data_IF_073858361323
#
_entry.id   IF_073858361323
#
_cell.length_a   1.000
_cell.length_b   1.000
_cell.length_c   1.000
_cell.angle_alpha   90.00
_cell.angle_beta   90.00
_cell.angle_gamma   90.00
#
_symmetry.space_group_name_H-M   'P 1'
#
loop_
_entity.id
_entity.type
_entity.pdbx_description
1 polymer ?
#
# COMPACT_ATOMS: atom_id res chain seq x y z
N UNK A 1 3.90 -38.78 -7.19
CA UNK A 1 3.35 -38.71 -9.00
C UNK A 1 3.83 -37.12 -9.82
N UNK A 2 5.12 -37.11 -11.05
CA UNK A 2 5.80 -35.87 -11.07
C UNK A 2 4.32 -34.54 -11.65
N UNK A 3 3.59 -35.00 -12.23
CA UNK A 3 2.42 -34.80 -12.62
C UNK A 3 1.55 -33.59 -11.25
N UNK A 4 1.56 -34.58 -10.05
CA UNK A 4 0.98 -33.88 -8.74
C UNK A 4 1.94 -32.36 -8.38
N UNK A 5 3.27 -32.87 -8.64
CA UNK A 5 4.07 -31.46 -7.81
C UNK A 5 4.11 -30.69 -8.62
N UNK A 6 3.86 -31.12 -10.36
CA UNK A 6 3.75 -30.05 -11.39
C UNK A 6 2.47 -29.17 -10.88
N UNK A 7 1.63 -29.74 -10.93
CA UNK A 7 0.18 -29.36 -10.86
C UNK A 7 0.24 -28.28 -9.52
N UNK A 8 0.85 -28.56 -8.30
CA UNK A 8 0.75 -28.21 -6.97
C UNK A 8 1.75 -26.72 -7.12
N UNK A 9 2.40 -26.73 -7.57
CA UNK A 9 3.74 -25.50 -8.49
C UNK A 9 2.52 -24.60 -9.20
N UNK A 10 1.95 -25.19 -9.85
CA UNK A 10 1.52 -24.13 -10.69
C UNK A 10 0.17 -24.05 -10.54
N UNK A 11 -0.30 -24.16 -9.48
CA UNK A 11 -1.53 -23.42 -8.31
C UNK A 11 -0.17 -22.98 -7.24
N UNK A 12 0.60 -22.72 -7.05
CA UNK A 12 1.11 -22.02 -6.18
C UNK A 12 1.51 -20.51 -6.53
N UNK A 13 2.18 -20.37 -7.78
CA UNK A 13 3.00 -19.93 -8.03
C UNK A 13 2.51 -18.81 -9.42
N UNK A 14 1.66 -19.94 -10.18
CA UNK A 14 1.04 -19.30 -11.61
C UNK A 14 -0.36 -18.96 -11.84
N UNK A 15 -0.94 -18.74 -10.35
CA UNK A 15 -2.12 -18.15 -10.53
C UNK A 15 -2.50 -16.68 -10.29
N UNK A 16 -3.28 -16.04 -9.16
CA UNK A 16 -3.19 -14.84 -8.64
C UNK A 16 -1.58 -14.31 -8.24
N UNK A 17 -1.11 -14.88 -7.59
CA UNK A 17 -0.27 -14.28 -6.70
C UNK A 17 1.27 -14.74 -7.23
N UNK A 18 2.40 -14.16 -7.81
CA UNK A 18 3.86 -14.25 -8.06
C UNK A 18 4.41 -14.07 -6.73
N UNK A 19 5.84 -14.40 -6.53
CA UNK A 19 6.50 -14.15 -5.56
C UNK A 19 7.90 -13.56 -6.14
N UNK A 20 8.60 -12.88 -6.01
CA UNK A 20 9.98 -13.35 -6.00
C UNK A 20 10.93 -12.82 -4.78
N UNK A 21 11.76 -13.69 -4.49
CA UNK A 21 12.35 -13.85 -3.38
C UNK A 21 13.87 -14.73 -3.11
N UNK A 22 13.72 -15.89 -4.34
CA UNK A 22 15.01 -16.20 -4.87
C UNK A 22 16.34 -15.69 -4.63
N UNK A 23 16.59 -14.21 -4.82
CA UNK A 23 17.57 -13.54 -4.74
C UNK A 23 17.86 -13.49 -3.03
N UNK A 24 16.99 -13.37 -2.51
CA UNK A 24 17.28 -13.20 -0.86
C UNK A 24 18.68 -14.16 -0.37
N UNK A 25 19.12 -13.55 0.27
CA UNK A 25 20.49 -14.17 0.96
C UNK A 25 20.07 -14.86 2.30
N UNK A 26 19.08 -14.21 3.08
CA UNK A 26 18.81 -14.91 4.60
C UNK A 26 18.08 -16.29 3.93
N UNK A 27 18.47 -17.15 4.63
CA UNK A 27 17.87 -18.63 4.23
C UNK A 27 16.76 -18.95 4.63
N UNK A 28 16.73 -18.21 6.21
CA UNK A 28 15.20 -18.56 7.06
C UNK A 28 14.03 -17.71 6.13
N UNK A 29 14.15 -16.77 5.84
CA UNK A 29 13.24 -16.00 5.24
C UNK A 29 12.89 -15.88 4.05
N UNK A 30 13.56 -17.23 3.22
CA UNK A 30 13.73 -17.70 1.56
C UNK A 30 12.47 -19.33 2.20
N UNK A 31 12.83 -19.46 3.02
CA UNK A 31 12.18 -21.18 3.65
C UNK A 31 10.79 -20.83 4.05
N UNK A 32 10.93 -19.49 5.02
CA UNK A 32 9.34 -19.03 5.61
C UNK A 32 8.56 -18.64 4.37
N UNK A 33 9.11 -17.29 3.21
CA UNK A 33 8.09 -17.29 2.11
C UNK A 33 7.93 -18.51 1.48
N UNK A 34 8.88 -19.91 0.83
CA UNK A 34 8.39 -21.12 0.39
C UNK A 34 7.44 -21.62 1.55
N UNK A 35 7.23 -21.99 2.82
CA UNK A 35 6.73 -23.01 3.56
C UNK A 35 5.35 -22.03 3.56
N UNK A 36 4.86 -20.56 3.32
CA UNK A 36 3.97 -20.18 3.74
C UNK A 36 2.97 -20.48 1.81
N UNK A 37 3.65 -19.97 0.85
CA UNK A 37 3.18 -19.93 -0.12
C UNK A 37 2.93 -21.97 -0.38
N UNK A 38 3.82 -22.48 -0.46
CA UNK A 38 3.29 -23.72 -0.60
C UNK A 38 2.13 -24.72 0.19
N UNK A 39 2.50 -24.20 1.32
CA UNK A 39 1.30 -25.41 2.36
C UNK A 39 -0.18 -24.16 1.96
N UNK A 40 -0.50 -23.58 1.44
CA UNK A 40 -1.47 -22.59 1.37
C UNK A 40 -2.03 -22.68 -0.49
N UNK A 41 -1.04 -23.18 -0.70
CA UNK A 41 -1.00 -22.87 -2.70
C UNK A 41 -1.41 -21.95 -3.02
N UNK A 42 -1.12 -20.98 -2.41
CA UNK A 42 -1.11 -19.32 -2.35
C UNK A 42 -2.84 -18.80 -2.40
N UNK A 43 -2.91 -19.70 -1.58
CA UNK A 43 -4.50 -18.69 -1.46
C UNK A 43 -4.86 -18.89 0.22
N UNK A 44 -5.57 -17.96 0.56
CA UNK A 44 -5.69 -18.08 2.03
C UNK A 44 -7.30 -19.02 2.06
N UNK A 45 -7.49 -19.08 3.45
CA UNK A 45 -8.54 -19.40 4.07
C UNK A 45 -9.28 -18.57 4.74
N UNK A 46 -9.97 -17.80 4.31
CA UNK A 46 -11.13 -16.94 4.61
C UNK A 46 -12.52 -17.33 5.07
N UNK A 47 -12.75 -16.71 6.21
CA UNK A 47 -14.28 -16.97 6.62
C UNK A 47 -15.14 -16.09 5.77
N UNK A 48 -16.74 -16.99 6.11
CA UNK A 48 -17.90 -15.92 5.13
C UNK A 48 -17.44 -14.98 6.05
N UNK A 49 -17.08 -14.28 7.18
CA UNK A 49 -17.17 -13.00 7.51
C UNK A 49 -16.15 -12.08 7.00
N UNK A 50 -15.37 -13.02 7.02
CA UNK A 50 -13.96 -11.86 6.69
C UNK A 50 -14.30 -11.65 5.00
N UNK A 51 -14.88 -12.74 4.28
CA UNK A 51 -15.50 -12.65 2.90
C UNK A 51 -16.39 -11.48 2.64
N UNK A 52 -16.99 -10.89 3.86
CA UNK A 52 -18.46 -9.96 3.35
C UNK A 52 -17.86 -8.88 4.59
N UNK A 53 -16.87 -8.66 5.18
CA UNK A 53 -15.47 -7.62 5.48
C UNK A 53 -14.90 -7.01 4.09
N UNK A 54 -13.94 -7.90 3.14
CA UNK A 54 -13.16 -7.56 2.12
C UNK A 54 -14.48 -7.14 0.97
N UNK A 55 -15.37 -7.85 0.87
CA UNK A 55 -16.55 -7.59 -0.31
C UNK A 55 -16.96 -5.80 0.36
N UNK A 56 -17.22 -5.59 1.58
CA UNK A 56 -18.01 -4.58 1.93
C UNK A 56 -16.86 -3.15 1.44
N UNK A 57 -15.62 -3.68 1.87
CA UNK A 57 -14.55 -2.38 1.56
C UNK A 57 -14.31 -2.00 -0.18
N UNK A 58 -14.43 -3.62 -0.70
CA UNK A 58 -14.13 -2.93 -2.07
C UNK A 58 -15.51 -2.61 -2.75
N UNK A 59 -16.55 -2.57 -1.82
CA UNK A 59 -18.02 -2.04 -2.44
C UNK A 59 -18.08 -0.86 -2.12
N UNK A 60 -17.75 -0.03 -0.71
CA UNK A 60 -17.47 1.22 -0.03
C UNK A 60 -16.22 2.14 -1.43
N UNK A 61 -15.25 1.50 -1.44
CA UNK A 61 -14.60 1.75 -3.00
C UNK A 61 -14.87 2.51 -4.34
N UNK A 62 -15.90 1.33 -4.51
CA UNK A 62 -16.69 1.56 -6.57
C UNK A 62 -17.60 2.42 -5.80
N UNK A 63 -18.40 2.75 -4.83
CA UNK A 63 -19.30 3.57 -4.44
C UNK A 63 -19.03 4.70 -3.99
N UNK A 64 -18.15 4.72 -3.34
CA UNK A 64 -17.29 6.21 -3.49
C UNK A 64 -16.81 6.78 -4.79
N UNK A 65 -15.91 6.21 -5.53
CA UNK A 65 -15.61 6.65 -6.94
C UNK A 65 -16.82 6.79 -7.87
N UNK A 66 -17.83 5.91 -8.03
CA UNK A 66 -18.71 6.34 -8.48
C UNK A 66 -19.91 7.54 -8.48
N UNK A 67 -20.30 7.66 -6.80
CA UNK A 67 -20.79 9.13 -6.38
C UNK A 67 -19.47 10.42 -7.08
N UNK A 68 -18.42 10.28 -7.16
CA UNK A 68 -17.57 11.33 -7.59
C UNK A 68 -18.00 11.65 -9.05
N UNK A 69 -18.15 10.80 -9.38
CA UNK A 69 -17.97 10.91 -11.30
C UNK A 69 -19.33 11.07 -11.58
N UNK A 70 -20.66 11.22 -10.96
CA UNK A 70 -21.51 11.65 -11.17
C UNK A 70 -22.02 12.96 -10.43
N UNK A 71 -21.23 13.19 -9.62
CA UNK A 71 -21.85 14.47 -8.54
C UNK A 71 -20.96 15.49 -9.37
N UNK A 72 -19.56 15.30 -9.79
CA UNK A 72 -18.29 16.19 -10.06
C UNK A 72 -18.22 15.89 -11.07
N UNK A 73 -18.68 15.51 -12.58
CA UNK A 73 -18.58 15.78 -13.76
C UNK A 73 -17.83 16.65 -13.99
N UNK A 74 -16.59 15.87 -14.96
CA UNK A 74 -15.73 16.95 -15.36
C UNK A 74 -14.51 17.24 -14.57
N UNK A 75 -14.48 17.05 -13.16
CA UNK A 75 -13.72 17.66 -12.31
C UNK A 75 -12.48 15.89 -12.16
N UNK A 76 -11.04 16.91 -12.34
CA UNK A 76 -9.85 15.85 -11.94
C UNK A 76 -10.10 15.22 -10.92
N UNK A 77 -10.25 13.90 -10.68
CA UNK A 77 -10.27 13.08 -9.13
C UNK A 77 -9.49 12.11 -8.93
N UNK A 78 -8.29 11.87 -10.20
CA UNK A 78 -7.82 10.81 -9.74
C UNK A 78 -8.09 9.68 -9.30
N UNK A 79 -8.97 8.87 -10.23
CA UNK A 79 -9.83 7.57 -9.79
C UNK A 79 -9.30 6.60 -9.32
N UNK A 80 -9.57 5.72 -8.51
CA UNK A 80 -9.04 3.94 -8.17
C UNK A 80 -9.21 3.30 -8.86
N UNK A 81 -10.52 3.67 -10.03
CA UNK A 81 -11.08 2.51 -10.59
C UNK A 81 -10.14 1.86 -11.52
N UNK A 82 -9.61 0.67 -11.69
CA UNK A 82 -9.11 -0.62 -11.77
C UNK A 82 -8.20 -1.32 -11.25
N UNK A 83 -7.83 -0.49 -9.19
CA UNK A 83 -7.38 -0.56 -8.65
C UNK A 83 -7.95 -0.43 -7.43
N UNK A 84 -9.02 -1.00 -6.98
CA UNK A 84 -10.20 -0.64 -5.80
C UNK A 84 -9.76 -1.44 -4.53
N UNK A 85 -9.06 -2.54 -5.23
CA UNK A 85 -8.57 -3.51 -4.35
C UNK A 85 -7.41 -3.26 -3.32
N UNK A 86 -6.89 -1.70 -3.80
CA UNK A 86 -6.14 -1.28 -2.63
C UNK A 86 -7.18 -0.77 -1.28
N UNK A 87 -8.16 -0.65 -1.36
CA UNK A 87 -8.85 -0.35 -0.28
C UNK A 87 -8.78 -1.54 0.83
N UNK A 88 -9.82 -2.67 0.32
CA UNK A 88 -9.75 -3.90 0.95
C UNK A 88 -7.70 -4.10 1.49
N UNK A 89 -6.56 -4.17 1.03
CA UNK A 89 -5.43 -4.26 0.72
C UNK A 89 -5.42 -3.42 2.13
N UNK A 90 -5.65 -2.36 2.37
CA UNK A 90 -5.21 -1.35 3.49
C UNK A 90 -5.60 -1.52 4.64
N UNK A 91 -7.26 -1.70 4.75
CA UNK A 91 -8.27 -2.34 5.77
C UNK A 91 -7.14 -3.46 6.53
N UNK A 92 -6.55 -4.58 5.64
CA UNK A 92 -6.20 -5.45 5.96
C UNK A 92 -4.08 -5.15 6.04
N UNK A 93 -3.84 -4.28 5.84
CA UNK A 93 -2.85 -3.91 6.59
C UNK A 93 -2.91 -3.61 8.04
N UNK A 94 -4.27 -2.47 8.27
CA UNK A 94 -4.51 -1.86 9.67
C UNK A 94 -4.79 -3.25 10.72
N UNK A 95 -5.61 -4.02 10.23
CA UNK A 95 -6.55 -4.93 11.08
C UNK A 95 -5.03 -5.92 11.11
N UNK A 96 -4.34 -6.47 10.62
CA UNK A 96 -3.34 -7.70 10.92
C UNK A 96 -1.92 -7.05 11.25
N UNK A 97 -2.10 -5.76 11.42
CA UNK A 97 -0.73 -5.50 11.44
C UNK A 97 -0.91 -4.74 13.44
N UNK A 98 -2.39 -4.63 13.28
CA UNK A 98 -2.72 -4.56 14.94
C UNK A 98 -2.24 -5.79 15.76
N UNK A 99 -3.08 -6.70 15.28
CA UNK A 99 -3.00 -7.99 15.47
C UNK A 99 -1.45 -8.58 15.91
N UNK A 100 -0.77 -8.43 14.95
CA UNK A 100 0.78 -8.06 15.02
C UNK A 100 1.48 -7.43 15.67
N UNK A 101 1.07 -6.40 16.43
CA UNK A 101 1.02 -5.29 17.44
C UNK A 101 1.32 -4.27 17.26
N UNK A 102 1.20 -3.91 15.96
CA UNK A 102 1.64 -2.19 15.39
C UNK A 102 0.47 -1.54 15.91
N UNK A 103 1.09 -0.19 16.44
CA UNK A 103 -0.32 0.51 17.22
C UNK A 103 -0.10 2.23 16.46
N UNK A 104 0.68 2.19 15.38
CA UNK A 104 1.11 3.35 14.51
C UNK A 104 1.45 2.83 13.48
N UNK A 105 0.66 3.93 12.40
CA UNK A 105 0.74 3.52 10.55
C UNK A 105 1.03 4.88 10.35
N UNK A 106 2.56 5.30 9.61
CA UNK A 106 2.64 6.32 9.14
C UNK A 106 2.70 6.00 7.61
N UNK A 107 1.95 6.67 6.97
CA UNK A 107 1.50 6.25 5.46
C UNK A 107 2.21 7.61 4.55
N UNK A 108 2.49 7.48 3.10
CA UNK A 108 2.73 8.17 2.02
C UNK A 108 2.09 8.00 0.97
N UNK A 109 1.36 8.56 -0.18
CA UNK A 109 1.15 8.15 -1.43
C UNK A 109 0.99 9.27 -2.38
N UNK A 110 0.86 9.16 -3.75
CA UNK A 110 0.68 9.78 -4.24
C UNK A 110 -0.79 10.20 -4.59
N UNK A 111 -1.67 10.91 -5.33
CA UNK A 111 -2.91 11.45 -5.64
C UNK A 111 -3.77 10.38 -6.44
N UNK A 112 -3.73 9.54 -6.71
CA UNK A 112 -4.14 8.11 -7.33
C UNK A 112 -4.69 7.40 -6.14
N UNK A 113 -6.11 7.95 -5.81
CA UNK A 113 -6.98 6.97 -5.17
C UNK A 113 -6.74 7.87 -3.86
N UNK A 114 -5.80 8.85 -3.29
CA UNK A 114 -6.08 9.61 -2.60
C UNK A 114 -7.39 10.26 -1.89
N UNK A 115 -8.33 10.21 -2.36
CA UNK A 115 -9.65 10.74 -1.98
C UNK A 115 -10.32 9.30 -1.14
N UNK A 116 -9.85 8.35 -2.21
CA UNK A 116 -10.71 7.06 -1.38
C UNK A 116 -10.04 6.49 -0.04
N UNK A 117 -8.97 6.69 -0.03
CA UNK A 117 -7.67 6.33 0.69
C UNK A 117 -8.38 7.31 2.60
N UNK A 118 -8.88 8.70 2.19
CA UNK A 118 -9.14 9.29 3.26
C UNK A 118 -10.13 9.33 3.87
N UNK A 119 -10.93 8.97 2.86
CA UNK A 119 -12.56 8.94 2.89
C UNK A 119 -12.67 7.17 3.87
N UNK A 120 -11.72 5.48 2.82
CA UNK A 120 -12.38 4.79 3.36
C UNK A 120 -11.62 3.89 4.76
N UNK A 121 -10.00 4.67 4.72
CA UNK A 121 -9.25 3.98 5.48
C UNK A 121 -9.23 5.13 6.85
N UNK A 122 -8.97 6.76 6.70
CA UNK A 122 -8.83 7.56 7.35
C UNK A 122 -10.04 7.87 8.43
N UNK A 123 -11.27 7.63 7.37
CA UNK A 123 -12.99 7.83 7.74
C UNK A 123 -12.67 9.67 8.04
N UNK A 124 -11.95 10.38 6.99
CA UNK A 124 -12.22 11.48 6.94
C UNK A 124 -13.83 12.29 6.13
N UNK A 125 -14.59 12.95 7.01
CA UNK A 125 -15.58 13.22 6.61
C UNK A 125 -16.07 13.98 5.32
N UNK A 126 -17.03 13.31 4.52
CA UNK A 126 -17.48 12.67 3.38
C UNK A 126 -17.54 14.40 2.81
N UNK A 127 -18.16 15.26 3.86
CA UNK A 127 -18.62 16.59 3.62
C UNK A 127 -17.65 17.46 3.44
N UNK A 128 -16.42 17.02 4.10
CA UNK A 128 -14.84 17.98 4.12
C UNK A 128 -14.51 17.67 2.67
N UNK A 129 -14.38 16.90 2.47
CA UNK A 129 -13.82 16.03 1.09
C UNK A 129 -14.65 17.20 -0.12
N UNK A 130 -16.18 16.55 0.05
CA UNK A 130 -16.91 16.96 -1.14
C UNK A 130 -17.14 18.78 -1.06
N UNK A 131 -17.03 19.51 0.01
CA UNK A 131 -16.94 21.31 0.21
C UNK A 131 -15.52 21.76 -0.47
N UNK A 132 -14.75 20.64 -0.82
CA UNK A 132 -13.40 20.95 -1.41
C UNK A 132 -13.88 21.14 -2.80
N UNK A 133 -14.56 20.25 -3.21
CA UNK A 133 -15.27 19.85 -4.81
C UNK A 133 -15.69 21.19 -5.22
N UNK A 134 -16.41 21.89 -4.37
CA UNK A 134 -17.70 22.98 -4.58
C UNK A 134 -16.61 24.40 -4.68
N UNK A 135 -15.39 24.28 -4.29
CA UNK A 135 -14.56 25.51 -4.22
C UNK A 135 -15.19 26.11 -3.31
N UNK A 136 -15.15 25.76 -1.82
CA UNK A 136 -15.67 26.50 -0.77
C UNK A 136 -14.45 26.10 -0.18
N UNK A 137 -13.45 27.42 0.19
CA UNK A 137 -12.94 27.66 1.62
C UNK A 137 -13.23 27.36 2.70
N UNK A 138 -12.95 26.11 3.62
CA UNK A 138 -13.45 26.44 4.53
C UNK A 138 -12.80 27.98 5.40
N UNK A 139 -13.57 28.65 5.96
CA UNK A 139 -13.21 29.98 7.30
C UNK A 139 -12.47 28.60 8.21
N UNK A 140 -11.47 28.10 8.14
CA UNK A 140 -10.65 27.97 9.20
C UNK A 140 -9.64 28.99 9.08
N UNK A 141 -9.76 29.44 10.68
CA UNK A 141 -8.91 30.94 10.41
C UNK A 141 -7.37 30.56 10.32
N UNK A 142 -7.15 31.50 8.71
CA UNK A 142 -6.62 32.09 8.25
C UNK A 142 -4.18 31.92 8.38
N UNK A 143 -4.00 30.58 7.90
CA UNK A 143 -2.92 30.59 7.84
C UNK A 143 -2.45 29.63 6.36
N UNK A 144 -3.63 28.59 5.84
CA UNK A 144 -3.12 28.10 4.71
C UNK A 144 -4.10 28.18 3.77
N UNK A 145 -4.34 29.26 3.03
CA UNK A 145 -4.71 29.49 1.89
C UNK A 145 -3.89 28.61 0.41
N UNK A 146 -4.46 27.93 0.13
CA UNK A 146 -4.21 27.42 -1.46
C UNK A 146 -3.07 26.50 -1.87
N UNK A 147 -3.01 25.13 -0.69
CA UNK A 147 -3.09 24.33 -1.52
C UNK A 147 -4.46 23.23 -2.37
N UNK A 148 -3.57 22.19 -2.82
CA UNK A 148 -4.77 21.40 -4.07
C UNK A 148 -4.83 19.95 -3.03
N UNK A 149 -6.61 20.31 -2.66
CA UNK A 149 -7.16 19.05 -2.09
C UNK A 149 -6.44 17.75 -2.28
N UNK A 150 -5.47 17.47 -3.14
CA UNK A 150 -4.61 16.22 -2.93
C UNK A 150 -3.35 16.17 -2.13
N UNK A 151 -2.97 17.20 -2.22
CA UNK A 151 -1.72 17.37 -0.81
C UNK A 151 -2.34 17.35 0.50
N UNK A 152 -3.43 17.29 0.72
CA UNK A 152 -3.22 17.40 2.29
C UNK A 152 -2.95 16.27 3.25
N UNK A 153 -2.36 16.44 4.30
CA UNK A 153 -2.23 15.26 5.26
C UNK A 153 -3.71 15.35 5.77
N UNK A 154 -3.57 14.64 6.61
CA UNK A 154 -4.81 14.02 7.34
C UNK A 154 -4.53 12.83 8.93
N UNK A 155 -4.60 12.94 9.80
CA UNK A 155 -4.28 12.09 11.13
C UNK A 155 -5.36 11.83 12.03
N UNK A 156 -5.76 10.49 12.19
CA UNK A 156 -6.88 10.08 12.69
C UNK A 156 -6.58 8.72 13.81
N UNK A 157 -7.20 8.46 15.00
CA UNK A 157 -7.26 6.95 15.70
C UNK A 157 -8.37 6.36 15.17
N UNK A 158 -7.91 5.16 14.98
CA UNK A 158 -8.81 4.38 13.74
C UNK A 158 -8.79 3.02 14.91
N UNK A 159 -10.31 2.92 15.02
CA UNK A 159 -11.05 1.41 16.08
C UNK A 159 -10.64 0.57 15.16
N UNK A 160 -9.52 -0.85 15.31
CA UNK A 160 -10.06 -2.11 14.72
C UNK A 160 -11.21 -2.47 14.51
N UNK A 161 -11.53 -3.99 13.85
CA UNK A 161 -12.75 -4.71 14.45
C UNK A 161 -12.17 -5.43 15.38
N UNK A 162 -11.26 -5.34 16.35
CA UNK A 162 -10.27 -6.01 17.16
C UNK A 162 -10.75 -5.30 18.25
N UNK A 163 -11.34 -4.25 18.01
CA UNK A 163 -11.41 -3.30 19.35
C UNK A 163 -9.79 -2.27 19.94
N UNK A 164 -8.66 -2.66 18.86
CA UNK A 164 -7.61 -2.00 19.41
C UNK A 164 -7.49 -0.30 18.83
N UNK A 165 -7.27 0.47 19.14
CA UNK A 165 -7.06 2.19 18.61
C UNK A 165 -5.63 2.06 18.20
N UNK A 166 -5.46 2.45 17.07
CA UNK A 166 -4.32 2.51 16.03
C UNK A 166 -4.36 3.74 15.68
N UNK A 167 -2.98 4.79 15.55
CA UNK A 167 -2.84 5.89 15.28
C UNK A 167 -2.64 5.71 13.66
N UNK A 168 -2.73 6.49 13.11
CA UNK A 168 -3.03 6.70 11.22
C UNK A 168 -2.55 8.35 11.26
N UNK A 169 -1.88 8.19 10.45
CA UNK A 169 -0.79 9.63 9.85
C UNK A 169 -0.69 9.62 8.34
N UNK A 170 -1.35 10.13 7.56
CA UNK A 170 -1.12 10.45 6.20
C UNK A 170 -0.61 11.46 6.21
N UNK A 171 0.87 11.89 5.78
CA UNK A 171 1.59 12.59 5.09
C UNK A 171 1.32 14.14 4.44
N UNK A 172 1.22 14.97 4.46
CA UNK A 172 1.10 15.58 3.22
C UNK A 172 1.97 15.42 2.07
N UNK A 173 1.84 15.52 0.81
CA UNK A 173 3.00 15.24 -0.89
C UNK A 173 2.57 16.36 -1.26
N UNK A 174 3.57 16.77 -2.29
CA UNK A 174 3.65 17.42 -3.17
C UNK A 174 3.30 16.67 -4.20
N UNK A 175 3.08 17.85 -5.85
CA UNK A 175 3.04 17.30 -7.05
C UNK A 175 4.60 16.49 -7.42
N UNK A 176 5.37 16.66 -6.58
CA UNK A 176 6.66 15.51 -6.92
C UNK A 176 6.55 14.29 -6.38
N UNK A 177 6.12 13.32 -7.50
CA UNK A 177 6.30 11.71 -7.39
C UNK A 177 7.19 11.28 -6.35
N UNK A 178 7.29 10.79 -5.62
CA UNK A 178 7.94 10.02 -4.30
C UNK A 178 8.50 10.77 -3.55
N UNK A 179 8.30 12.37 -3.81
CA UNK A 179 9.10 12.83 -2.68
C UNK A 179 8.75 12.88 -1.02
N UNK A 180 7.54 12.27 -1.11
CA UNK A 180 7.01 11.56 0.15
C UNK A 180 7.22 10.57 1.15
N UNK A 181 8.25 9.64 0.19
CA UNK A 181 8.74 8.30 0.62
C UNK A 181 9.79 8.97 1.72
N UNK A 182 11.06 9.46 1.33
CA UNK A 182 12.08 10.06 2.56
C UNK A 182 11.39 10.78 3.99
N UNK A 183 10.21 11.61 3.52
CA UNK A 183 9.20 12.25 4.49
C UNK A 183 9.07 11.22 5.49
N UNK A 184 7.74 10.10 5.09
CA UNK A 184 7.51 8.71 5.83
C UNK A 184 7.98 7.93 6.45
N UNK A 185 9.51 8.07 6.03
CA UNK A 185 10.87 7.33 6.76
C UNK A 185 10.72 7.59 8.11
N UNK A 186 11.30 9.57 7.89
CA UNK A 186 11.95 10.42 8.74
C UNK A 186 10.42 10.39 9.29
N UNK A 187 9.46 10.14 9.74
CA UNK A 187 8.17 10.36 10.29
C UNK A 187 8.38 9.35 11.48
N UNK A 188 7.88 8.14 10.45
CA UNK A 188 8.24 6.92 10.88
C UNK A 188 9.60 7.01 12.22
N UNK A 189 10.54 6.77 12.29
CA UNK A 189 11.38 7.14 13.17
C UNK A 189 11.71 7.98 13.70
N UNK A 190 11.30 8.85 13.58
CA UNK A 190 10.81 10.34 14.69
C UNK A 190 9.89 9.32 15.96
N UNK A 191 8.90 9.07 15.11
CA UNK A 191 7.72 8.54 16.19
C UNK A 191 8.36 7.33 16.98
N UNK A 192 8.79 6.25 16.15
CA UNK A 192 9.43 5.21 17.27
C UNK A 192 10.60 5.30 18.31
N UNK A 193 10.95 7.05 18.08
CA UNK A 193 12.33 7.16 18.90
C UNK A 193 11.48 8.11 20.29
N UNK A 194 10.66 8.58 19.73
CA UNK A 194 9.97 9.87 21.02
C UNK A 194 8.76 8.98 21.52
N UNK A 195 8.02 7.93 20.82
CA UNK A 195 6.76 8.01 21.46
C UNK A 195 6.33 6.13 21.17
N UNK A 196 8.02 5.36 20.95
CA UNK A 196 7.73 3.89 20.99
C UNK A 196 8.73 3.56 22.15
N UNK A 197 10.33 4.19 22.31
CA UNK A 197 11.10 3.78 23.10
C UNK A 197 12.01 3.01 22.35
N UNK A 198 12.25 3.26 20.57
CA UNK A 198 13.04 2.69 19.82
C UNK A 198 12.61 1.70 19.45
N UNK A 199 10.91 0.90 19.63
CA UNK A 199 10.16 -0.08 19.32
C UNK A 199 9.88 0.03 17.92
N UNK A 200 10.64 -0.18 17.22
CA UNK A 200 10.26 -0.21 15.87
C UNK A 200 9.11 -1.23 15.35
N UNK A 201 8.88 -2.47 15.96
CA UNK A 201 7.96 -3.38 15.90
C UNK A 201 6.38 -2.41 16.47
N UNK A 202 6.40 -1.71 16.81
CA UNK A 202 5.25 -0.99 17.22
C UNK A 202 4.56 -0.46 16.29
N UNK A 203 5.23 0.66 15.05
CA UNK A 203 5.33 1.19 14.43
C UNK A 203 5.34 1.49 12.96
N UNK A 204 4.60 1.05 11.91
CA UNK A 204 4.63 0.75 10.11
C UNK A 204 4.87 1.59 9.25
N UNK A 205 6.21 2.38 8.46
CA UNK A 205 5.34 3.21 7.17
C UNK A 205 5.26 2.29 6.18
N UNK A 206 4.18 3.10 5.35
CA UNK A 206 3.64 2.17 4.48
C UNK A 206 3.34 3.22 3.27
N UNK A 207 4.18 3.40 2.18
CA UNK A 207 4.66 4.07 1.02
C UNK A 207 3.38 3.44 -0.15
N UNK A 208 2.71 4.04 -0.64
CA UNK A 208 2.03 4.09 -2.06
C UNK A 208 2.34 4.91 -2.94
N UNK A 209 2.51 3.80 -4.03
CA UNK A 209 3.39 4.18 -5.27
C UNK A 209 2.90 4.03 -6.83
N UNK A 210 2.56 5.57 -7.59
CA UNK A 210 2.50 4.66 -8.69
C UNK A 210 4.07 3.93 -9.85
N UNK A 211 3.18 3.15 -10.47
CA UNK A 211 4.29 1.77 -11.21
C UNK A 211 5.71 2.65 -11.97
N UNK A 212 4.72 3.60 -12.94
CA UNK A 212 5.68 4.90 -13.39
C UNK A 212 6.99 5.24 -12.26
N UNK A 213 6.54 5.90 -11.35
CA UNK A 213 7.25 6.64 -10.49
C UNK A 213 8.02 5.88 -9.70
N UNK A 214 7.74 4.65 -9.08
CA UNK A 214 8.48 3.89 -8.30
C UNK A 214 9.41 3.19 -8.83
N UNK A 215 9.57 2.97 -10.35
CA UNK A 215 10.71 2.53 -11.59
C UNK A 215 11.47 3.35 -11.99
N UNK A 216 11.36 4.61 -11.79
CA UNK A 216 12.11 5.75 -12.51
C UNK A 216 12.37 7.07 -11.35
N UNK A 217 12.32 7.18 -10.30
CA UNK A 217 12.75 8.41 -9.66
C UNK A 217 13.60 7.66 -8.72
N UNK A 218 14.93 8.45 -9.08
CA UNK A 218 15.88 8.19 -8.00
C UNK A 218 15.83 8.24 -6.37
N UNK A 219 14.81 9.20 -6.25
CA UNK A 219 14.88 8.97 -4.21
C UNK A 219 14.53 7.75 -3.90
N UNK A 220 13.54 7.16 -5.03
CA UNK A 220 13.21 6.06 -4.41
C UNK A 220 14.61 5.20 -4.29
N UNK A 221 15.16 5.10 -4.87
CA UNK A 221 16.82 4.15 -4.75
C UNK A 221 17.13 4.91 -3.76
N UNK A 222 17.56 5.96 -3.54
CA UNK A 222 18.15 6.23 -2.03
C UNK A 222 17.39 5.90 -0.53
N UNK A 223 16.38 6.13 -0.70
CA UNK A 223 15.28 5.14 0.26
C UNK A 223 15.42 4.24 0.93
N UNK A 224 15.74 3.60 -0.38
CA UNK A 224 15.69 1.73 -0.07
C UNK A 224 17.38 1.64 0.23
N UNK A 225 17.97 2.45 0.05
CA UNK A 225 19.19 2.41 0.53
C UNK A 225 19.78 2.78 1.90
N UNK A 226 18.78 3.34 2.00
CA UNK A 226 18.69 4.11 3.82
C UNK A 226 17.98 2.71 4.84
N UNK A 227 17.23 2.33 4.50
CA UNK A 227 16.12 1.52 5.03
C UNK A 227 16.73 0.18 5.77
N UNK A 228 18.24 -0.03 6.08
CA UNK A 228 18.73 -1.07 6.84
C UNK A 228 19.85 -0.10 7.43
N UNK A 229 20.42 0.88 7.43
CA UNK A 229 20.92 1.95 8.17
C UNK A 229 20.73 2.16 9.52
N UNK A 230 21.53 1.84 10.53
CA UNK A 230 21.05 2.20 11.63
C UNK A 230 20.69 3.39 12.08
N UNK A 231 21.04 5.15 11.57
CA UNK A 231 20.32 6.27 11.49
C UNK A 231 18.97 6.37 10.52
N UNK A 232 18.57 5.59 10.17
CA UNK A 232 17.37 5.32 9.18
C UNK A 232 16.67 4.60 9.05
N UNK A 233 16.72 2.99 9.65
CA UNK A 233 16.06 2.00 10.31
C UNK A 233 14.75 2.13 10.76
N UNK A 234 13.64 1.84 10.54
CA UNK A 234 12.23 1.97 10.57
C UNK A 234 11.70 0.65 11.10
N UNK A 235 12.40 -0.65 10.80
CA UNK A 235 11.93 -1.95 10.77
C UNK A 235 11.09 -2.42 9.92
N UNK A 236 11.15 -2.07 8.79
CA UNK A 236 10.97 -2.40 7.56
C UNK A 236 9.98 -1.67 6.56
N UNK A 237 9.47 -1.29 5.86
CA UNK A 237 8.47 -0.28 5.36
C UNK A 237 7.75 -1.66 4.35
N UNK A 238 6.31 -1.34 4.21
CA UNK A 238 5.66 -1.90 3.14
C UNK A 238 5.36 -0.74 2.34
N UNK A 239 5.83 -1.08 0.97
CA UNK A 239 5.85 -0.57 -0.56
C UNK A 239 4.54 -1.32 -0.78
N UNK A 240 3.23 -0.74 -1.42
CA UNK A 240 2.27 -0.63 -2.39
C UNK A 240 2.27 -0.11 -3.74
N UNK A 241 2.34 -0.93 -4.60
CA UNK A 241 2.53 -0.36 -6.18
C UNK A 241 1.07 -0.72 -6.89
N UNK A 242 1.00 0.57 -6.72
CA UNK A 242 -0.92 0.67 -7.87
C UNK A 242 -0.31 0.95 -9.11
N UNK A 243 -0.07 -0.63 -9.88
CA UNK A 243 0.36 -0.86 -10.99
C UNK A 243 -0.73 -0.86 -11.57
N UNK A 244 -1.09 0.35 -12.41
CA UNK A 244 -2.04 0.27 -13.54
C UNK A 244 -1.13 0.32 -14.73
N UNK A 245 -0.16 -0.05 -14.57
CA UNK A 245 0.95 0.01 -16.27
C UNK A 245 0.57 1.15 -16.93
N UNK A 246 0.82 2.22 -16.83
CA UNK A 246 0.51 3.43 -17.21
C UNK A 246 1.25 4.44 -16.99
N UNK A 247 2.28 5.05 -17.60
CA UNK A 247 2.65 6.35 -16.89
C UNK A 247 2.14 7.88 -17.54
N UNK A 248 1.15 8.73 -17.14
CA UNK A 248 0.83 9.70 -17.91
C UNK A 248 -0.03 8.68 -19.13
N UNK A 249 0.72 9.28 -19.95
CA UNK A 249 0.34 8.87 -21.55
C UNK A 249 1.30 7.17 -22.05
N UNK A 250 1.83 7.23 -21.64
CA UNK A 250 3.34 6.40 -21.65
C UNK A 250 2.80 4.62 -21.02
N UNK A 251 2.75 3.56 -22.06
CA UNK A 251 2.50 2.30 -21.90
C UNK A 251 3.99 1.92 -21.12
N UNK A 252 3.43 0.93 -19.99
CA UNK A 252 4.65 0.29 -19.52
C UNK A 252 5.88 -0.57 -20.22
N UNK A 253 4.89 -1.12 -21.39
CA UNK A 253 6.53 -1.49 -22.26
C UNK A 253 7.92 -0.45 -23.06
N UNK A 254 6.91 0.66 -22.77
CA UNK A 254 8.04 2.16 -23.54
C UNK A 254 8.53 2.41 -22.26
N UNK A 255 7.94 2.48 -20.98
CA UNK A 255 8.24 3.47 -20.31
C UNK A 255 9.74 3.00 -19.07
N UNK A 256 10.32 1.61 -19.14
CA UNK A 256 11.26 1.19 -18.56
C UNK A 256 11.78 0.32 -19.29
N UNK A 257 13.11 -0.51 -18.63
CA UNK A 257 13.88 -1.41 -19.23
C UNK A 257 13.93 -2.10 -18.23
N UNK A 258 13.19 -2.25 -17.07
CA UNK A 258 13.17 -3.50 -16.59
C UNK A 258 12.27 -4.16 -16.57
N UNK A 259 11.83 -5.32 -16.01
CA UNK A 259 11.24 -6.57 -16.35
C UNK A 259 9.45 -5.95 -15.13
N UNK A 260 10.02 -5.65 -13.94
CA UNK A 260 8.82 -5.07 -13.13
C UNK A 260 9.34 -3.87 -12.81
N UNK A 261 8.19 -3.05 -12.49
CA UNK A 261 8.21 -1.88 -11.79
C UNK A 261 8.93 -2.01 -10.43
N UNK A 262 8.82 -2.99 -10.06
CA UNK A 262 9.38 -3.24 -8.54
C UNK A 262 10.69 -3.78 -8.37
N UNK A 263 11.65 -4.00 -9.46
CA UNK A 263 12.91 -4.33 -9.47
C UNK A 263 13.85 -3.43 -8.47
N UNK A 264 13.61 -2.32 -8.08
CA UNK A 264 14.41 -1.46 -7.36
C UNK A 264 14.45 -2.11 -5.73
N UNK A 265 12.70 -3.19 -5.57
CA UNK A 265 13.44 -3.84 -4.56
C UNK A 265 14.36 -4.69 -4.07
N UNK A 266 14.86 -5.76 -5.53
CA UNK A 266 16.14 -6.25 -5.74
C UNK A 266 17.63 -5.61 -5.15
N UNK A 267 17.77 -4.47 -4.88
CA UNK A 267 18.48 -3.24 -4.13
C UNK A 267 18.78 -4.14 -2.87
N UNK A 268 17.86 -3.95 -2.10
CA UNK A 268 18.38 -4.38 -0.74
C UNK A 268 17.45 -6.01 -0.74
N UNK A 269 16.98 -6.59 -1.26
CA UNK A 269 17.07 -8.20 -1.53
C UNK A 269 15.73 -8.55 -0.89
N UNK A 270 14.95 -7.19 -0.97
CA UNK A 270 13.56 -7.69 -0.27
C UNK A 270 12.47 -8.26 -1.10
N UNK A 271 11.77 -9.05 -0.68
CA UNK A 271 10.79 -9.87 -1.43
C UNK A 271 9.80 -8.93 -1.96
N UNK A 272 9.19 -9.71 -3.34
CA UNK A 272 8.23 -9.01 -3.87
C UNK A 272 7.29 -9.65 -4.49
N UNK A 273 5.48 -9.54 -4.02
CA UNK A 273 4.11 -10.13 -4.12
C UNK A 273 3.90 -9.00 -5.32
N UNK A 274 3.57 -10.11 -6.78
CA UNK A 274 2.95 -9.98 -7.66
C UNK A 274 1.60 -10.04 -7.53
N UNK A 275 0.37 -9.58 -7.36
CA UNK A 275 -1.11 -9.70 -7.32
C UNK A 275 -1.84 -9.21 -8.23
N UNK A 276 -2.64 -10.15 -8.80
CA UNK A 276 -3.64 -9.57 -9.39
C UNK A 276 -4.52 -8.82 -8.69
N UNK A 277 -4.64 -7.79 -9.14
CA UNK A 277 -6.35 -6.39 -8.65
C UNK A 277 -7.03 -7.41 -8.66
N UNK A 278 -7.72 -7.79 -9.43
CA UNK A 278 -9.17 -8.54 -9.77
C UNK A 278 -8.89 -9.29 -9.04
N UNK A 279 -8.45 -10.19 -8.34
CA UNK A 279 -8.49 -11.13 -7.36
C UNK A 279 -8.51 -10.39 -5.67
N UNK A 280 -9.33 -9.93 -5.45
CA UNK A 280 -9.21 -9.08 -3.78
C UNK A 280 -9.03 -10.23 -3.16
N UNK A 281 -9.60 -11.39 -3.07
CA UNK A 281 -8.65 -12.87 -1.63
C UNK A 281 -7.20 -12.60 -1.99
N UNK A 282 -6.84 -13.06 -3.28
CA UNK A 282 -5.27 -12.83 -3.17
C UNK A 282 -4.77 -11.80 -2.77
N UNK A 283 -5.21 -10.47 -3.03
CA UNK A 283 -4.54 -9.50 -2.76
C UNK A 283 -4.27 -9.12 -1.58
N UNK A 284 -5.71 -9.76 -0.40
CA UNK A 284 -5.63 -9.57 1.11
C UNK A 284 -4.71 -10.37 1.73
N UNK A 285 -4.83 -11.84 1.04
CA UNK A 285 -3.55 -12.66 1.38
C UNK A 285 -2.27 -12.36 1.05
N UNK A 286 -1.55 -11.38 0.03
CA UNK A 286 -0.44 -11.26 -0.29
C UNK A 286 0.15 -9.93 1.46
N UNK A 287 -1.01 -9.01 1.24
CA UNK A 287 -1.19 -8.43 2.42
C UNK A 287 -0.78 -8.90 3.64
N UNK A 288 -0.87 -10.01 4.25
CA UNK A 288 -1.30 -10.88 5.34
C UNK A 288 0.45 -11.68 5.25
N UNK A 289 0.44 -11.81 4.30
CA UNK A 289 2.46 -12.37 4.14
C UNK A 289 3.23 -11.11 4.38
N UNK A 290 3.16 -10.08 3.55
CA UNK A 290 4.20 -9.02 3.47
C UNK A 290 4.08 -8.31 4.93
N UNK A 291 2.52 -8.10 5.62
CA UNK A 291 2.87 -8.04 6.90
C UNK A 291 3.46 -9.12 8.02
N UNK A 292 3.75 -9.77 7.73
CA UNK A 292 3.72 -10.84 8.62
C UNK A 292 5.44 -11.18 8.33
N UNK A 293 6.18 -10.82 7.22
CA UNK A 293 7.50 -10.78 6.64
C UNK A 293 7.87 -9.70 7.33
N UNK A 294 7.66 -8.56 7.17
CA UNK A 294 8.17 -7.09 7.97
C UNK A 294 8.15 -7.67 9.57
N UNK A 295 6.69 -8.11 9.89
CA UNK A 295 6.93 -8.37 11.44
C UNK A 295 7.93 -9.05 12.19
N UNK A 296 8.56 -10.37 11.56
CA UNK A 296 9.64 -11.25 11.71
C UNK A 296 10.97 -10.96 11.23
N UNK A 297 10.72 -10.28 10.11
CA UNK A 297 12.35 -10.06 9.43
C UNK A 297 12.83 -8.68 9.49
N UNK A 298 11.96 -7.95 9.67
CA UNK A 298 12.45 -6.22 9.88
C UNK A 298 13.03 -5.37 8.90
N UNK A 299 12.58 -6.07 7.55
CA UNK A 299 13.01 -5.67 6.30
C UNK A 299 11.96 -5.51 5.55
N UNK A 300 12.02 -4.54 4.26
CA UNK A 300 11.23 -3.86 3.44
C UNK A 300 10.29 -5.19 2.85
N UNK A 301 9.26 -4.79 2.39
CA UNK A 301 8.45 -5.74 1.68
C UNK A 301 7.57 -5.01 0.65
N UNK A 302 7.73 -5.61 -0.86
CA UNK A 302 7.02 -4.63 -2.01
C UNK A 302 5.66 -5.86 -2.08
N UNK A 303 4.76 -4.92 -2.35
CA UNK A 303 3.23 -5.28 -3.33
C UNK A 303 3.22 -5.22 -4.12
N UNK A 304 3.16 -5.64 -5.48
CA UNK A 304 2.94 -5.42 -7.06
C UNK A 304 1.23 -5.67 -6.75
N UNK A 305 0.39 -4.57 -6.96
CA UNK A 305 -1.21 -4.50 -6.97
C UNK A 305 -1.44 -4.30 -8.68
N UNK A 306 -1.51 -5.22 -9.36
CA UNK A 306 -1.28 -5.64 -10.55
C UNK A 306 -2.67 -5.25 -11.46
N UNK A 307 -2.74 -4.11 -11.74
CA UNK A 307 -4.58 -3.41 -12.25
C UNK A 307 -4.42 -2.84 -13.47
N UNK A 308 -5.28 -1.69 -13.67
CA UNK A 308 -5.19 -0.83 -14.93
C UNK A 308 -5.67 0.46 -14.39
N UNK A 309 -6.04 1.34 -15.47
CA UNK A 309 -6.75 2.37 -14.94
C UNK A 309 -7.62 2.72 -16.18
N UNK A 310 -8.74 2.57 -15.87
CA UNK A 310 -10.26 3.08 -16.43
C UNK A 310 -10.64 4.25 -16.67
N UNK A 311 -10.17 5.01 -15.30
CA UNK A 311 -10.38 6.52 -15.76
C UNK A 311 -9.16 7.75 -15.56
N UNK A 312 -9.40 8.74 -16.14
CA UNK A 312 -8.12 9.60 -15.65
C UNK A 312 -7.94 10.49 -14.19
#
# INVERSE_FOLDING_TARGET
>A
KLSVIISHLQETYCSSIGVEYMYMRNQEAVAWIQSRMESSRGHAKFSVDDKKQIFAKLNDAVGFESFLDKKFVGQKRFSLEGCEALIPALDQVIENGSKLGIREFVMGMAHRGRLNVLSNIFKKDARSIFTEFEGKEYDDDGEFSGDVKYHLGYSSPVKTRGGENIRMTLSPNPSHLEAVGPVVQGMARAFADTAHGNDYSKIAPIIIHGDAAVAAQGVVYEVVQMAKLDGYKTGGTIHIVVNNQVGFTTNYLDGRSSIYCTDVAKVTLSPVFHVNADDVESVVYAVQLAMEFRQQFKGDVFIDLLGYRKYG
#
